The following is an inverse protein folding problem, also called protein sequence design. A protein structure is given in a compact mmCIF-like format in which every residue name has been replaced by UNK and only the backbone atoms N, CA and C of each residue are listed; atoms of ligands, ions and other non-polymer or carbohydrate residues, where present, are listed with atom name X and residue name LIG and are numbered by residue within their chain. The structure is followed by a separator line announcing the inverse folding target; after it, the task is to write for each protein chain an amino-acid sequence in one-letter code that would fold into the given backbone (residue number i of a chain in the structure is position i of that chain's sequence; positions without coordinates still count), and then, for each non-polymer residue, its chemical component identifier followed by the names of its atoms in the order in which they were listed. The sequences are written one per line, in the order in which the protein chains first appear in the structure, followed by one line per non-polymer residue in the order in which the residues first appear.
data_IF_453934006042
#
_entry.id   IF_453934006042
#
_cell.length_a   1.000
_cell.length_b   1.000
_cell.length_c   1.000
_cell.angle_alpha   90.00
_cell.angle_beta   90.00
_cell.angle_gamma   90.00
#
_symmetry.space_group_name_H-M   'P 1'
#
loop_
_entity.id
_entity.type
_entity.pdbx_description
1 polymer ?
#
# COMPACT_ATOMS: atom_id res chain seq x y z
N UNK A 1 11.06 5.68 -26.17
CA UNK A 1 9.57 4.88 -25.90
C UNK A 1 8.40 5.32 -26.14
N UNK A 2 7.15 4.83 -26.58
CA UNK A 2 5.86 4.88 -26.09
C UNK A 2 5.51 4.79 -25.15
N UNK A 3 4.95 5.76 -24.74
CA UNK A 3 4.27 5.79 -22.98
C UNK A 3 2.60 5.00 -23.17
N UNK A 4 2.79 3.51 -22.90
CA UNK A 4 1.50 2.71 -22.33
C UNK A 4 -0.06 3.84 -22.58
N UNK A 5 0.31 4.86 -21.84
CA UNK A 5 -1.03 5.40 -21.54
C UNK A 5 -1.57 6.30 -21.73
N UNK A 6 -0.84 7.28 -22.24
CA UNK A 6 -1.24 8.40 -23.33
C UNK A 6 -0.80 8.20 -24.77
N UNK A 7 0.09 7.49 -25.00
CA UNK A 7 0.68 7.41 -26.60
C UNK A 7 1.81 8.00 -26.91
N UNK A 8 2.04 8.84 -26.01
CA UNK A 8 3.41 9.98 -26.21
C UNK A 8 4.67 9.43 -26.98
N UNK A 9 5.32 9.52 -27.43
CA UNK A 9 7.17 9.30 -27.93
C UNK A 9 7.95 10.39 -27.69
N UNK A 10 7.54 11.20 -27.56
CA UNK A 10 8.81 12.70 -27.53
C UNK A 10 8.79 13.69 -26.11
N UNK A 11 9.88 13.56 -25.49
CA UNK A 11 10.37 14.21 -24.39
C UNK A 11 10.58 13.54 -23.41
N UNK A 12 10.43 12.21 -23.44
CA UNK A 12 10.48 11.56 -22.30
C UNK A 12 12.11 10.88 -21.86
N UNK A 13 12.07 11.12 -19.77
CA UNK A 13 13.46 10.51 -19.59
C UNK A 13 13.39 9.12 -19.43
N UNK A 14 14.67 8.84 -19.08
CA UNK A 14 14.94 7.94 -19.29
C UNK A 14 15.68 7.26 -17.57
N UNK A 15 15.88 6.49 -16.61
CA UNK A 15 15.81 6.21 -15.26
C UNK A 15 16.26 4.81 -15.12
N UNK A 16 17.62 4.54 -14.50
CA UNK A 16 17.75 2.82 -14.34
C UNK A 16 17.49 2.64 -12.86
N UNK A 17 16.77 1.68 -12.36
CA UNK A 17 16.51 1.05 -11.07
C UNK A 17 16.96 -0.29 -10.88
N UNK A 18 17.95 -0.46 -10.27
CA UNK A 18 18.61 -1.66 -9.31
C UNK A 18 17.52 -2.47 -8.71
N UNK A 19 16.85 -3.63 -8.40
CA UNK A 19 16.24 -4.93 -7.89
C UNK A 19 16.76 -4.69 -6.60
N UNK A 20 16.39 -4.16 -5.30
CA UNK A 20 17.10 -4.35 -4.29
C UNK A 20 15.69 -4.80 -3.10
N UNK A 21 14.59 -5.74 -3.14
CA UNK A 21 13.81 -5.70 -2.51
C UNK A 21 14.27 -7.56 -2.15
N UNK A 22 14.45 -8.13 -3.60
CA UNK A 22 14.86 -9.68 -3.28
C UNK A 22 16.81 -9.90 -3.03
N UNK A 23 16.97 -8.84 -3.82
CA UNK A 23 18.54 -9.17 -3.83
C UNK A 23 19.38 -9.85 -5.00
N UNK A 24 18.54 -8.90 -5.96
CA UNK A 24 18.63 -9.67 -7.11
C UNK A 24 19.71 -9.21 -7.80
N UNK A 25 19.80 -7.74 -7.67
CA UNK A 25 20.92 -6.58 -8.42
C UNK A 25 20.84 -7.04 -9.59
N UNK A 26 19.66 -6.73 -10.83
CA UNK A 26 19.08 -7.02 -11.58
C UNK A 26 18.95 -4.99 -11.97
N UNK A 27 18.90 -4.87 -12.90
CA UNK A 27 18.94 -3.31 -13.63
C UNK A 27 17.45 -3.75 -14.34
N UNK A 28 16.53 -3.02 -14.10
CA UNK A 28 15.97 -2.30 -15.14
C UNK A 28 15.68 -1.09 -15.65
N UNK A 29 15.69 -0.64 -16.82
CA UNK A 29 15.36 0.52 -17.40
C UNK A 29 13.44 1.62 -16.99
N UNK A 30 13.68 2.06 -16.77
CA UNK A 30 12.16 3.20 -16.52
C UNK A 30 12.08 4.26 -17.67
N UNK A 31 10.84 4.66 -17.85
CA UNK A 31 10.78 5.98 -18.80
C UNK A 31 9.72 6.51 -17.98
N UNK A 32 10.23 7.99 -17.80
CA UNK A 32 8.95 9.03 -17.22
C UNK A 32 8.48 9.63 -18.56
N UNK A 33 7.50 9.66 -19.12
CA UNK A 33 6.39 10.54 -19.92
C UNK A 33 6.64 11.45 -19.62
N UNK A 34 7.21 12.45 -20.57
CA UNK A 34 7.25 14.16 -20.84
C UNK A 34 5.84 14.71 -20.95
N UNK A 35 4.84 14.11 -21.68
CA UNK A 35 3.21 14.71 -21.58
C UNK A 35 2.07 14.66 -20.36
N UNK A 36 2.34 12.94 -19.68
CA UNK A 36 1.49 13.12 -18.98
C UNK A 36 2.05 12.23 -17.15
N UNK A 37 3.40 12.39 -17.25
CA UNK A 37 4.60 11.92 -15.96
C UNK A 37 3.98 10.40 -15.60
N UNK A 38 3.88 9.58 -16.38
CA UNK A 38 3.68 8.35 -16.25
C UNK A 38 4.93 7.51 -16.12
N UNK A 39 5.21 7.29 -15.37
CA UNK A 39 6.67 6.19 -14.93
C UNK A 39 6.37 4.53 -15.44
N UNK A 40 7.01 3.88 -16.14
CA UNK A 40 6.65 2.82 -16.39
C UNK A 40 8.02 2.02 -16.81
N UNK A 41 8.22 0.83 -16.43
CA UNK A 41 9.37 -0.04 -17.17
C UNK A 41 9.51 -0.15 -18.52
N UNK A 42 10.37 -0.04 -19.54
CA UNK A 42 11.12 -0.21 -20.26
C UNK A 42 10.45 -1.26 -20.98
N UNK A 43 11.42 -2.36 -20.58
CA UNK A 43 10.73 -3.62 -21.11
C UNK A 43 10.39 -4.49 -19.82
N UNK A 44 9.22 -5.40 -20.17
CA UNK A 44 9.03 -5.95 -19.26
C UNK A 44 9.77 -7.45 -18.84
N UNK A 45 10.13 -8.07 -18.11
CA UNK A 45 11.13 -9.18 -18.10
C UNK A 45 10.53 -10.19 -18.63
N UNK A 46 11.16 -11.34 -19.56
CA UNK A 46 10.66 -12.61 -19.11
C UNK A 46 10.54 -13.35 -18.48
N UNK A 47 11.26 -13.54 -17.55
CA UNK A 47 11.29 -13.83 -16.20
C UNK A 47 10.33 -13.70 -15.14
N UNK A 48 9.57 -12.43 -15.26
CA UNK A 48 8.44 -12.05 -14.33
C UNK A 48 8.06 -12.63 -13.57
N UNK A 49 7.86 -13.93 -13.20
CA UNK A 49 7.58 -15.01 -11.84
C UNK A 49 8.78 -14.71 -10.65
N UNK A 50 10.11 -14.82 -11.30
CA UNK A 50 11.26 -14.82 -10.42
C UNK A 50 11.42 -13.46 -9.33
N UNK A 51 10.60 -12.62 -9.65
CA UNK A 51 10.41 -11.10 -9.14
C UNK A 51 9.11 -11.03 -8.16
N UNK A 52 8.16 -12.30 -8.28
CA UNK A 52 6.75 -12.46 -7.33
C UNK A 52 6.93 -14.02 -6.93
N UNK A 53 7.78 -14.29 -6.10
CA UNK A 53 7.99 -15.64 -5.37
C UNK A 53 6.46 -16.15 -5.23
N UNK A 54 5.91 -17.19 -5.17
CA UNK A 54 4.87 -17.60 -5.34
C UNK A 54 4.32 -17.73 -3.51
N UNK A 55 5.60 -18.44 -2.85
CA UNK A 55 5.59 -19.28 -1.56
C UNK A 55 5.44 -17.64 -0.03
N UNK A 56 6.17 -16.63 -0.36
CA UNK A 56 6.07 -15.51 0.30
C UNK A 56 5.63 -14.08 -0.35
N UNK A 57 4.98 -14.40 -1.44
CA UNK A 57 4.18 -13.47 -1.74
C UNK A 57 3.11 -12.36 -0.93
N UNK A 58 3.42 -11.39 -0.02
CA UNK A 58 2.53 -11.04 1.19
C UNK A 58 1.03 -10.37 0.80
N UNK A 59 0.76 -10.46 -0.89
CA UNK A 59 -0.63 -10.36 -1.59
C UNK A 59 -1.69 -10.99 -1.30
N UNK A 60 -0.75 -12.14 -0.84
CA UNK A 60 -1.32 -13.87 -0.65
C UNK A 60 -1.31 -14.10 0.52
N UNK A 61 -0.76 -12.92 1.39
CA UNK A 61 -1.59 -13.38 3.25
C UNK A 61 -2.68 -13.89 3.56
N UNK A 62 -2.91 -14.76 4.35
CA UNK A 62 -4.44 -15.43 5.08
C UNK A 62 -4.11 -13.97 6.14
N UNK A 63 -5.38 -13.31 6.14
CA UNK A 63 -5.15 -12.39 7.58
C UNK A 63 -6.27 -12.87 8.75
N UNK A 64 -5.47 -13.07 9.56
CA UNK A 64 -5.63 -13.69 10.92
C UNK A 64 -6.61 -12.86 11.48
N UNK A 65 -7.97 -13.32 11.67
CA UNK A 65 -8.93 -12.57 12.66
C UNK A 65 -8.12 -12.83 14.09
N UNK A 66 -8.18 -11.45 14.88
CA UNK A 66 -8.60 -11.39 16.48
C UNK A 66 -9.98 -11.86 16.61
N UNK A 67 -9.52 -12.17 17.90
CA UNK A 67 -10.96 -12.74 18.77
C UNK A 67 -11.00 -12.27 20.13
N UNK A 68 -12.28 -12.23 20.38
CA UNK A 68 -13.00 -11.61 21.75
C UNK A 68 -12.33 -9.97 22.22
N UNK A 69 -11.77 -10.11 23.91
CA UNK A 69 -11.91 -8.77 23.87
C UNK A 69 -10.25 -8.15 23.39
N UNK A 70 -9.14 -9.34 22.72
CA UNK A 70 -8.22 -8.50 21.87
C UNK A 70 -8.54 -7.95 21.08
N UNK A 71 -9.85 -8.21 20.13
CA UNK A 71 -10.63 -7.67 18.76
C UNK A 71 -10.75 -6.56 19.52
N UNK A 72 -12.07 -6.54 20.17
CA UNK A 72 -12.76 -5.08 20.50
C UNK A 72 -12.03 -4.08 20.96
N UNK A 73 -10.68 -4.44 21.89
CA UNK A 73 -9.69 -3.09 22.27
C UNK A 73 -8.84 -2.57 21.06
N UNK A 74 -8.27 -3.74 20.22
CA UNK A 74 -7.98 -3.31 18.80
C UNK A 74 -9.08 -2.24 18.25
N UNK A 75 -10.22 -2.67 17.81
CA UNK A 75 -10.95 -2.11 17.27
C UNK A 75 -11.19 -0.93 17.38
N UNK A 76 -11.68 -0.65 18.98
CA UNK A 76 -11.83 0.53 19.45
C UNK A 76 -10.55 1.73 19.21
N UNK A 77 -9.34 1.01 19.66
CA UNK A 77 -8.06 1.91 19.39
C UNK A 77 -7.85 2.47 17.89
N UNK A 78 -8.36 1.97 17.02
CA UNK A 78 -7.83 1.80 15.84
C UNK A 78 -8.82 2.86 15.13
N UNK A 79 -10.51 2.73 15.01
CA UNK A 79 -11.45 3.85 15.41
C UNK A 79 -10.93 5.03 16.08
N UNK A 80 -10.43 5.27 16.95
CA UNK A 80 -9.69 6.98 17.46
C UNK A 80 -9.13 7.27 16.62
N UNK A 81 -7.81 6.03 16.67
CA UNK A 81 -6.54 6.59 15.61
C UNK A 81 -7.19 6.98 13.92
N UNK A 82 -8.33 6.42 13.79
CA UNK A 82 -8.48 6.64 12.15
C UNK A 82 -9.49 8.26 12.46
N UNK A 83 -10.21 8.35 12.97
CA UNK A 83 -11.35 9.36 13.39
C UNK A 83 -11.14 10.08 14.24
N UNK A 84 -10.08 10.53 15.45
CA UNK A 84 -10.17 10.90 16.88
C UNK A 84 -11.16 10.43 18.08
N UNK A 85 -12.35 10.00 17.20
CA UNK A 85 -13.14 9.59 18.23
C UNK A 85 -13.52 7.93 18.56
N UNK A 86 -13.96 8.13 19.80
CA UNK A 86 -13.60 6.76 20.99
C UNK A 86 -12.64 7.30 22.23
N UNK A 87 -13.59 7.01 23.76
CA UNK A 87 -12.53 7.44 24.68
C UNK A 87 -11.81 6.14 25.10
N UNK A 88 -12.49 5.02 24.92
CA UNK A 88 -11.92 3.66 25.21
C UNK A 88 -10.50 3.60 23.97
N UNK A 89 -10.95 4.02 23.31
CA UNK A 89 -9.85 4.00 21.76
C UNK A 89 -8.57 5.07 22.10
N UNK A 90 -9.31 6.20 22.66
CA UNK A 90 -7.81 6.87 23.26
C UNK A 90 -7.28 6.56 24.01
N UNK A 91 -7.96 5.90 25.36
CA UNK A 91 -6.84 4.98 26.35
C UNK A 91 -6.25 3.96 25.71
N UNK A 92 -6.55 2.83 25.02
CA UNK A 92 -5.90 2.09 24.54
C UNK A 92 -4.81 2.68 23.15
N UNK A 93 -5.15 3.43 22.49
CA UNK A 93 -3.73 4.37 21.97
C UNK A 93 -2.49 4.91 22.95
N UNK A 94 -3.05 5.56 23.98
CA UNK A 94 -2.35 5.61 24.59
C UNK A 94 -1.01 4.43 24.95
N UNK A 95 -1.36 3.31 25.61
CA UNK A 95 -0.74 2.37 25.27
C UNK A 95 -0.03 1.22 24.57
N UNK A 96 -0.96 1.45 23.17
CA UNK A 96 -0.88 0.62 22.22
C UNK A 96 -0.73 1.32 20.79
N UNK A 97 0.30 2.46 20.47
CA UNK A 97 -0.24 3.10 19.34
C UNK A 97 -0.35 3.00 18.05
N UNK A 98 -0.67 2.96 17.13
CA UNK A 98 -1.30 2.39 15.50
C UNK A 98 -0.63 3.38 14.97
N UNK A 99 0.66 3.80 14.35
CA UNK A 99 1.13 4.74 13.81
C UNK A 99 1.06 5.16 12.65
N UNK A 100 0.40 3.90 11.51
CA UNK A 100 -0.05 4.22 10.01
C UNK A 100 -1.47 4.13 9.79
N UNK A 101 -2.67 4.46 11.03
CA UNK A 101 -4.05 4.64 10.97
C UNK A 101 -4.24 5.84 10.99
N UNK A 102 -3.19 6.94 12.04
CA UNK A 102 -3.25 8.35 12.12
C UNK A 102 -3.69 9.11 10.83
N UNK A 103 -2.66 8.92 9.88
CA UNK A 103 -2.86 9.87 8.35
C UNK A 103 -4.22 10.09 8.43
N UNK A 104 -5.22 8.80 8.56
CA UNK A 104 -6.43 8.68 8.18
C UNK A 104 -7.23 10.21 8.88
N UNK A 105 -6.70 10.62 10.18
CA UNK A 105 -7.76 11.25 11.18
C UNK A 105 -7.56 12.58 9.97
N UNK A 106 -6.25 12.70 9.48
CA UNK A 106 -6.03 14.09 8.88
C UNK A 106 -7.11 13.94 7.76
N UNK A 107 -7.35 13.11 7.27
CA UNK A 107 -8.43 13.09 5.87
C UNK A 107 -10.07 13.72 6.43
N UNK A 108 -10.32 13.50 7.83
CA UNK A 108 -11.69 13.96 8.23
C UNK A 108 -12.56 12.45 8.22
N UNK A 109 -11.96 11.18 8.13
CA UNK A 109 -12.74 9.83 7.71
C UNK A 109 -13.91 9.82 8.65
N UNK A 110 -14.90 9.34 8.72
CA UNK A 110 -15.94 8.97 9.60
C UNK A 110 -16.51 7.76 9.42
N UNK A 111 -16.95 7.22 10.00
CA UNK A 111 -17.70 5.66 10.37
C UNK A 111 -18.91 5.26 8.75
N UNK A 112 -19.39 6.62 8.34
CA UNK A 112 -19.82 6.33 7.06
C UNK A 112 -19.14 7.27 6.13
N UNK A 113 -17.57 6.78 6.04
CA UNK A 113 -17.33 6.84 4.81
C UNK A 113 -16.83 5.95 4.33
N UNK A 114 -17.03 5.82 2.74
CA UNK A 114 -16.68 4.78 1.75
C UNK A 114 -15.19 4.92 1.23
N UNK A 115 -14.19 3.52 1.84
CA UNK A 115 -12.83 3.79 1.51
C UNK A 115 -12.67 2.75 0.50
N UNK A 116 -12.23 3.12 -0.37
CA UNK A 116 -11.27 2.33 -1.39
C UNK A 116 -9.89 1.82 -1.36
N UNK A 117 -9.53 0.90 -1.23
CA UNK A 117 -7.90 0.61 -1.15
C UNK A 117 -7.54 -0.31 -2.25
N UNK A 118 -6.87 0.21 -2.62
CA UNK A 118 -6.08 0.14 -4.37
C UNK A 118 -4.60 -0.52 -3.97
N UNK A 119 -4.50 -1.81 -4.50
CA UNK A 119 -3.15 -2.21 -4.47
C UNK A 119 -2.71 -2.36 -2.93
N UNK A 120 -3.87 -3.08 -2.39
CA UNK A 120 -3.63 -3.58 -0.65
C UNK A 120 -3.11 -4.52 -0.54
N UNK A 121 -2.53 -5.38 -1.83
CA UNK A 121 -2.98 -7.34 -1.37
C UNK A 121 -3.61 -7.85 -0.99
N UNK A 122 -3.43 -8.76 0.80
CA UNK A 122 -4.30 -9.25 1.05
C UNK A 122 -6.04 -8.40 1.77
N UNK A 123 -5.08 -7.04 2.12
CA UNK A 123 -6.21 -5.97 2.58
C UNK A 123 -6.13 -5.96 4.29
N UNK A 124 -5.00 -5.94 5.02
CA UNK A 124 -4.81 -6.40 5.86
C UNK A 124 -5.55 -4.85 6.80
N UNK A 125 -5.40 -3.44 5.94
CA UNK A 125 -5.86 -2.10 7.00
C UNK A 125 -6.93 -2.47 6.43
N UNK A 126 -7.92 -2.39 5.75
CA UNK A 126 -9.34 -2.62 5.32
C UNK A 126 -9.69 -3.72 6.12
N UNK A 127 -9.32 -4.81 6.94
CA UNK A 127 -9.81 -5.61 7.71
C UNK A 127 -9.41 -5.27 9.28
N UNK A 128 -8.71 -4.16 9.59
CA UNK A 128 -8.64 -3.75 10.69
C UNK A 128 -9.58 -2.68 11.10
N UNK A 129 -10.12 -1.82 10.58
CA UNK A 129 -10.70 -0.57 10.54
C UNK A 129 -12.48 -1.17 10.88
#
# INVERSE_FOLDING_TARGET
MQCRICGNSEDNSSYEATEMMLGLGDKHQYIECGACGCLQIADVPETLPSYYPDDDYYSYDKIQSLTGLKKFLVTKRDLYAATGNCLIGKVAHQFMPHSKIHTLQKAGITTDSRILDVGCGAGHLLHSL
#
